data_IF_547533973791
#
_entry.id   IF_547533973791
#
_cell.length_a   1.000
_cell.length_b   1.000
_cell.length_c   1.000
_cell.angle_alpha   90.00
_cell.angle_beta   90.00
_cell.angle_gamma   90.00
#
_symmetry.space_group_name_H-M   'P 1'
#
loop_
_entity.id
_entity.type
_entity.pdbx_description
1 polymer ?
#
# COMPACT_ATOMS: atom_id res chain seq x y z
N UNK A 1 -11.05 4.48 -14.91
CA UNK A 1 -10.41 4.39 -16.46
C UNK A 1 -9.81 3.51 -16.20
N UNK A 2 -8.95 2.55 -15.90
CA UNK A 2 -8.21 1.12 -16.27
C UNK A 2 -9.20 -0.06 -16.13
N UNK A 3 -10.73 0.15 -15.65
CA UNK A 3 -11.83 -0.85 -15.79
C UNK A 3 -12.86 -0.36 -17.06
N UNK A 4 -12.90 1.40 -17.72
CA UNK A 4 -13.73 1.16 -18.62
C UNK A 4 -13.02 1.36 -20.14
N UNK A 5 -11.41 1.23 -20.08
CA UNK A 5 -11.14 0.69 -21.53
C UNK A 5 -10.39 -0.12 -21.62
N UNK A 6 -10.65 -1.04 -20.88
CA UNK A 6 -10.34 -2.65 -20.67
C UNK A 6 -11.42 -3.45 -21.29
N UNK A 7 -11.32 -4.53 -21.85
CA UNK A 7 -12.13 -5.79 -22.21
C UNK A 7 -12.26 -6.48 -21.14
N UNK A 8 -13.40 -7.17 -20.94
CA UNK A 8 -13.58 -8.15 -19.82
C UNK A 8 -12.66 -8.87 -19.31
N UNK A 9 -11.61 -9.46 -20.55
CA UNK A 9 -10.45 -10.35 -20.46
C UNK A 9 -9.39 -9.64 -20.02
N UNK A 10 -9.46 -8.87 -20.16
CA UNK A 10 -7.88 -7.73 -20.09
C UNK A 10 -8.44 -7.03 -18.91
N UNK A 11 -9.10 -6.71 -17.84
CA UNK A 11 -9.54 -5.92 -17.03
C UNK A 11 -8.75 -6.61 -15.86
N UNK A 12 -9.00 -7.15 -15.36
CA UNK A 12 -8.22 -8.04 -14.42
C UNK A 12 -6.39 -8.31 -14.32
N UNK A 13 -5.80 -8.05 -15.73
CA UNK A 13 -4.72 -7.89 -15.97
C UNK A 13 -4.25 -6.42 -16.15
N UNK A 14 -4.88 -5.67 -16.51
CA UNK A 14 -4.65 -4.16 -16.21
C UNK A 14 -4.78 -3.68 -14.52
N UNK A 15 -6.16 -3.98 -14.01
CA UNK A 15 -6.14 -3.84 -12.36
C UNK A 15 -4.89 -4.51 -11.58
N UNK A 16 -4.30 -5.68 -11.85
CA UNK A 16 -3.26 -6.07 -11.41
C UNK A 16 -1.59 -5.26 -11.82
N UNK A 17 -1.94 -4.76 -12.78
CA UNK A 17 -0.77 -4.13 -13.41
C UNK A 17 -0.55 -2.46 -12.70
N UNK A 18 -2.15 -2.26 -12.01
CA UNK A 18 -1.97 -0.81 -11.32
C UNK A 18 -1.82 -1.24 -9.61
N UNK A 19 -2.40 -1.94 -9.71
CA UNK A 19 -1.92 -2.75 -8.17
C UNK A 19 -0.53 -3.15 -7.55
N UNK A 20 0.47 -3.84 -8.96
CA UNK A 20 1.56 -3.91 -8.59
C UNK A 20 2.49 -2.66 -8.82
N UNK A 21 2.42 -1.70 -9.74
CA UNK A 21 3.19 -0.21 -9.47
C UNK A 21 2.58 0.45 -8.41
N UNK A 22 1.48 0.41 -7.24
CA UNK A 22 1.34 1.24 -6.31
C UNK A 22 2.22 0.01 -5.24
N UNK A 23 2.13 -0.87 -5.12
CA UNK A 23 2.58 -1.74 -4.07
C UNK A 23 4.40 -1.23 -4.17
N UNK A 24 4.78 -1.55 -5.68
CA UNK A 24 6.02 -1.46 -6.03
C UNK A 24 6.67 -0.15 -5.52
N UNK A 25 5.87 0.85 -5.88
CA UNK A 25 5.75 2.49 -5.35
C UNK A 25 5.94 2.56 -4.09
N UNK A 26 5.62 1.72 -2.73
CA UNK A 26 5.28 2.03 -1.66
C UNK A 26 6.46 1.63 -1.11
N UNK A 27 7.16 0.27 -1.45
CA UNK A 27 8.48 -0.43 -1.54
C UNK A 27 9.82 0.18 -1.20
N UNK A 28 9.51 0.76 -3.22
CA UNK A 28 10.54 1.33 -3.32
C UNK A 28 10.64 2.96 -2.94
N UNK A 29 9.60 4.00 -2.50
CA UNK A 29 9.77 4.99 -1.57
C UNK A 29 10.27 5.02 0.21
N UNK A 30 10.00 3.74 0.43
CA UNK A 30 11.02 3.83 2.01
C UNK A 30 12.69 3.15 1.71
N UNK A 31 12.95 2.43 0.38
CA UNK A 31 14.01 2.50 -0.13
C UNK A 31 14.85 4.12 -0.47
N UNK A 32 14.45 4.65 -1.01
CA UNK A 32 14.83 5.90 -1.72
C UNK A 32 14.75 7.22 -0.42
N UNK A 33 13.19 7.15 0.21
CA UNK A 33 13.57 7.85 1.79
C UNK A 33 14.50 7.41 2.72
N UNK A 34 15.64 6.34 2.46
CA UNK A 34 15.64 6.09 3.69
C UNK A 34 17.37 6.56 3.33
N UNK A 35 17.89 6.29 1.66
CA UNK A 35 18.82 6.45 0.91
C UNK A 35 19.06 7.92 1.31
N UNK A 36 17.95 8.82 0.78
CA UNK A 36 18.09 10.28 1.16
C UNK A 36 18.61 11.01 1.94
N UNK A 37 17.37 10.56 3.02
CA UNK A 37 17.55 10.73 4.56
C UNK A 37 18.72 10.73 5.42
N UNK A 38 19.57 9.42 5.07
CA UNK A 38 20.73 9.23 5.73
C UNK A 38 21.90 10.37 4.65
N UNK A 39 22.44 10.53 3.76
CA UNK A 39 23.02 11.46 2.94
C UNK A 39 22.55 12.94 3.03
N UNK A 40 21.31 13.16 2.49
CA UNK A 40 20.73 14.94 2.04
C UNK A 40 19.56 15.23 3.48
N UNK A 41 19.53 14.66 4.23
CA UNK A 41 18.65 14.42 5.42
C UNK A 41 17.37 14.45 4.80
N UNK A 42 16.26 14.50 6.07
CA UNK A 42 15.08 14.26 6.11
C UNK A 42 14.16 15.11 4.95
N UNK A 43 14.48 16.86 5.34
CA UNK A 43 14.09 17.86 4.16
C UNK A 43 13.83 17.44 2.77
N UNK A 44 14.96 17.42 2.17
CA UNK A 44 15.36 16.79 0.93
C UNK A 44 14.35 15.32 0.39
N UNK A 45 13.99 14.51 1.27
CA UNK A 45 12.89 14.06 0.99
C UNK A 45 11.73 14.40 0.09
N UNK A 46 11.31 15.23 0.83
CA UNK A 46 10.06 16.42 0.44
C UNK A 46 10.39 16.92 -1.38
N UNK A 47 11.33 17.69 -1.40
CA UNK A 47 11.85 18.02 -2.78
C UNK A 47 11.84 16.79 -3.62
N UNK A 48 12.77 16.01 -2.92
CA UNK A 48 12.37 14.63 -3.96
C UNK A 48 11.28 14.26 -4.71
N UNK A 49 10.13 13.97 -3.14
CA UNK A 49 8.61 13.66 -3.76
C UNK A 49 8.07 14.60 -4.88
N UNK A 50 8.26 16.43 -4.50
CA UNK A 50 7.68 17.02 -5.18
C UNK A 50 8.23 17.17 -6.40
N UNK A 51 9.03 17.23 -6.61
CA UNK A 51 9.85 16.81 -8.64
C UNK A 51 9.26 15.80 -8.84
N UNK A 52 9.09 14.56 -8.07
CA UNK A 52 8.79 13.49 -8.71
C UNK A 52 6.56 13.49 -9.44
N UNK A 53 6.42 14.08 -8.15
CA UNK A 53 4.80 14.28 -8.51
C UNK A 53 4.97 15.80 -9.60
N UNK A 54 5.67 16.60 -9.85
CA UNK A 54 5.44 17.80 -11.48
C UNK A 54 6.06 16.47 -12.35
N UNK A 55 6.73 15.69 -12.38
CA UNK A 55 7.17 14.54 -13.71
C UNK A 55 5.52 13.76 -13.82
N UNK A 56 4.90 13.45 -12.59
CA UNK A 56 3.60 12.16 -12.71
C UNK A 56 2.82 13.57 -13.43
N UNK A 57 2.92 14.29 -12.78
CA UNK A 57 1.86 15.59 -13.33
C UNK A 57 1.78 16.13 -15.09
N UNK A 58 3.23 16.42 -15.58
CA UNK A 58 3.89 16.18 -16.91
C UNK A 58 3.19 15.05 -17.73
N UNK A 59 3.41 13.98 -17.02
CA UNK A 59 3.13 13.12 -17.87
C UNK A 59 1.68 12.34 -18.20
N UNK A 60 0.87 12.31 -16.75
CA UNK A 60 -0.23 12.43 -17.00
C UNK A 60 -1.28 13.80 -18.26
N UNK A 61 -0.95 14.81 -18.17
CA UNK A 61 -1.58 15.90 -18.72
C UNK A 61 -0.88 15.14 -20.50
N UNK A 62 -0.34 14.59 -20.91
CA UNK A 62 0.70 14.25 -22.11
C UNK A 62 0.15 13.19 -22.52
N UNK A 63 -0.34 12.23 -21.56
CA UNK A 63 -0.64 11.22 -22.05
C UNK A 63 -2.69 10.69 -22.37
N UNK A 64 -3.16 11.03 -21.12
CA UNK A 64 -4.43 11.07 -20.60
C UNK A 64 -5.12 11.47 -21.37
N UNK A 65 -5.88 10.93 -22.16
CA UNK A 65 -7.24 11.53 -23.42
C UNK A 65 -7.95 12.40 -22.68
N UNK A 66 -8.19 13.19 -23.03
CA UNK A 66 -9.58 14.16 -22.67
C UNK A 66 -10.92 13.23 -22.72
N UNK A 67 -11.05 13.20 -21.04
CA UNK A 67 -12.12 12.60 -21.18
C UNK A 67 -13.53 13.17 -21.14
N UNK A 68 -14.78 13.08 -21.54
CA UNK A 68 -16.52 13.57 -21.31
C UNK A 68 -16.53 13.56 -19.91
N UNK A 69 -16.63 14.68 -19.22
CA UNK A 69 -16.88 14.39 -17.87
C UNK A 69 -18.49 14.01 -18.08
N UNK A 70 -19.36 12.75 -17.94
CA UNK A 70 -20.31 12.37 -17.96
C UNK A 70 -20.89 12.72 -16.45
N UNK A 71 -20.33 13.55 -15.66
CA UNK A 71 -21.26 13.86 -14.25
C UNK A 71 -21.00 15.32 -14.51
N UNK A 72 -22.72 15.20 -14.30
CA UNK A 72 -23.30 16.78 -14.38
C UNK A 72 -24.04 16.89 -12.48
N UNK A 73 -22.82 16.52 -11.91
CA UNK A 73 -23.48 16.67 -10.54
C UNK A 73 -23.05 17.75 -9.50
N UNK A 74 -23.03 18.36 -8.11
CA UNK A 74 -22.04 19.17 -7.95
C UNK A 74 -21.08 18.27 -6.64
N UNK A 75 -19.90 18.65 -6.40
CA UNK A 75 -18.47 17.94 -6.03
C UNK A 75 -19.28 17.72 -4.47
N UNK A 76 -20.08 18.39 -3.95
CA UNK A 76 -21.19 17.97 -2.67
C UNK A 76 -22.29 17.07 -2.84
N UNK A 77 -22.57 16.72 -3.77
CA UNK A 77 -23.25 15.60 -4.72
C UNK A 77 -22.90 14.46 -4.37
N UNK A 78 -21.68 14.20 -5.13
CA UNK A 78 -20.62 13.29 -5.00
C UNK A 78 -20.08 12.84 -4.17
N UNK A 79 -20.29 13.91 -3.09
CA UNK A 79 -19.56 13.05 -1.76
C UNK A 79 -20.58 12.29 -0.79
N UNK A 80 -21.68 13.13 -1.11
CA UNK A 80 -23.23 12.44 -0.51
C UNK A 80 -23.40 10.89 -1.47
N UNK A 81 -22.63 10.87 -2.34
CA UNK A 81 -23.48 9.71 -3.13
C UNK A 81 -22.80 8.69 -2.57
N UNK A 82 -21.61 8.64 -2.43
CA UNK A 82 -20.55 7.91 -1.84
C UNK A 82 -21.41 7.48 -0.25
N UNK A 83 -21.72 8.54 0.90
CA UNK A 83 -22.09 8.35 1.67
C UNK A 83 -23.10 7.37 2.01
N UNK A 84 -24.30 7.72 0.51
CA UNK A 84 -25.10 6.88 -0.03
C UNK A 84 -24.76 5.12 0.00
N UNK A 85 -24.03 5.16 -0.88
CA UNK A 85 -23.51 3.97 -1.21
C UNK A 85 -22.83 2.74 -0.45
N UNK A 86 -22.20 3.84 0.84
CA UNK A 86 -22.03 3.33 1.69
C UNK A 86 -22.52 2.54 2.37
N UNK A 87 -23.98 3.54 2.78
CA UNK A 87 -25.03 2.80 3.45
C UNK A 87 -26.07 1.65 2.92
N UNK A 88 -26.26 1.64 1.28
CA UNK A 88 -26.93 0.62 1.18
C UNK A 88 -26.27 -0.45 0.62
N UNK A 89 -24.94 -0.43 0.80
CA UNK A 89 -24.64 -1.49 0.26
C UNK A 89 -23.60 -2.56 1.73
N UNK A 90 -24.03 -2.87 2.34
CA UNK A 90 -23.70 -3.42 3.82
C UNK A 90 -22.35 -4.65 3.58
N UNK A 91 -22.03 -4.66 2.49
CA UNK A 91 -21.09 -5.61 2.37
C UNK A 91 -19.57 -5.10 1.76
N UNK A 92 -19.89 -3.47 1.17
CA UNK A 92 -19.09 -2.71 1.01
C UNK A 92 -18.39 -2.24 2.20
N UNK A 93 -19.08 -1.84 3.51
CA UNK A 93 -18.15 -1.52 4.70
C UNK A 93 -17.72 -2.60 5.06
N UNK A 94 -17.94 -3.72 5.08
CA UNK A 94 -17.70 -4.82 5.52
C UNK A 94 -16.32 -5.02 5.09
N UNK A 95 -15.99 -4.75 3.61
CA UNK A 95 -14.98 -4.91 2.64
C UNK A 95 -14.40 -3.85 3.42
N UNK A 96 -14.61 -2.78 3.19
CA UNK A 96 -13.54 -1.22 3.43
C UNK A 96 -13.29 -1.18 5.18
N UNK A 97 -13.84 -2.01 5.97
CA UNK A 97 -13.59 -1.34 6.91
C UNK A 97 -12.41 -2.99 7.75
N UNK A 98 -12.09 -4.07 6.83
CA UNK A 98 -11.31 -5.37 6.81
C UNK A 98 -10.17 -4.60 6.09
N UNK A 99 -10.96 -3.81 4.90
CA UNK A 99 -9.49 -3.71 4.01
C UNK A 99 -8.65 -2.44 5.09
N UNK A 100 -9.13 -1.14 5.69
CA UNK A 100 -8.99 -0.23 7.17
C UNK A 100 -7.92 -0.60 8.27
N UNK A 101 -8.48 -2.10 8.21
CA UNK A 101 -7.85 -2.66 9.76
C UNK A 101 -6.59 -3.14 9.30
N UNK A 102 -6.75 -4.20 8.28
CA UNK A 102 -5.50 -4.65 7.78
C UNK A 102 -4.45 -3.90 7.19
N UNK A 103 -4.73 -2.45 6.63
CA UNK A 103 -3.78 -1.78 6.20
C UNK A 103 -3.31 -0.78 7.28
N UNK A 104 -4.23 -0.57 8.31
CA UNK A 104 -3.78 0.18 9.24
C UNK A 104 -2.64 -0.68 10.22
N UNK A 105 -2.77 -1.64 10.62
CA UNK A 105 -2.12 -2.65 11.35
C UNK A 105 -0.38 -3.32 10.18
N UNK A 106 -0.69 -2.97 9.42
CA UNK A 106 0.74 -2.83 8.33
C UNK A 106 1.12 -1.45 8.20
N UNK A 107 1.00 -0.16 8.34
CA UNK A 107 1.14 0.77 8.75
C UNK A 107 1.88 0.73 10.10
N UNK A 108 1.12 0.56 11.28
CA UNK A 108 1.34 0.59 12.66
C UNK A 108 2.77 -0.64 12.97
N UNK A 109 2.85 -1.64 12.34
CA UNK A 109 3.91 -2.97 12.55
C UNK A 109 4.99 -2.00 11.80
N UNK A 110 5.06 -1.66 10.56
CA UNK A 110 6.26 -0.77 10.48
C UNK A 110 6.82 0.44 10.97
N UNK A 111 5.82 1.39 11.30
CA UNK A 111 5.92 2.53 12.13
C UNK A 111 7.01 1.68 13.60
N UNK A 112 6.30 0.72 14.37
CA UNK A 112 6.57 0.40 15.40
C UNK A 112 8.25 -0.78 15.15
N UNK A 113 8.34 -1.21 13.92
CA UNK A 113 9.59 -1.44 13.88
C UNK A 113 10.66 -0.46 13.26
N UNK A 114 10.84 0.71 13.07
CA UNK A 114 11.29 1.49 12.46
C UNK A 114 11.66 2.19 13.82
N UNK A 115 11.06 2.21 14.69
CA UNK A 115 11.03 3.25 15.78
C UNK A 115 11.94 2.15 16.62
N UNK A 116 11.92 0.96 16.71
CA UNK A 116 12.82 -0.16 17.64
C UNK A 116 14.15 -0.04 16.66
N UNK A 117 13.86 -0.15 15.90
CA UNK A 117 15.71 -0.48 14.84
C UNK A 117 16.13 0.86 15.00
N UNK A 118 16.06 2.15 15.47
CA UNK A 118 16.14 3.32 15.71
C UNK A 118 17.10 3.59 17.26
N UNK A 119 16.51 2.40 18.52
CA UNK A 119 17.12 2.15 19.24
C UNK A 119 17.59 1.02 19.90
N UNK A 120 18.27 1.46 20.77
CA UNK A 120 18.77 0.27 21.59
C UNK A 120 18.56 -1.05 21.54
N UNK A 121 19.44 -2.44 21.22
CA UNK A 121 20.69 -2.48 20.47
C UNK A 121 21.05 -2.12 19.42
N UNK A 122 20.11 -2.00 18.28
CA UNK A 122 20.23 -1.91 16.74
C UNK A 122 20.84 -0.64 16.43
N UNK A 123 20.75 0.62 16.75
CA UNK A 123 21.01 1.69 16.27
C UNK A 123 20.94 1.83 14.74
N UNK A 124 19.96 1.47 14.14
CA UNK A 124 20.51 1.33 12.73
C UNK A 124 19.87 2.60 11.97
N UNK A 125 20.96 2.98 11.16
CA UNK A 125 20.66 3.78 10.06
C UNK A 125 19.44 4.10 9.16
N UNK A 126 19.08 5.17 8.71
CA UNK A 126 18.07 5.28 8.04
C UNK A 126 17.65 4.13 6.89
N UNK A 127 19.16 4.48 6.34
CA UNK A 127 19.53 3.29 5.06
C UNK A 127 19.18 1.86 4.97
N UNK A 128 19.41 1.63 6.60
CA UNK A 128 19.18 0.09 6.83
C UNK A 128 17.89 -0.31 7.06
N UNK A 129 17.18 0.92 7.60
CA UNK A 129 15.40 0.90 8.36
C UNK A 129 14.91 0.70 6.64
N UNK A 130 15.43 1.60 5.80
CA UNK A 130 14.99 1.49 4.17
C UNK A 130 14.96 0.82 3.34
N UNK A 131 16.15 -0.51 3.89
CA UNK A 131 16.35 -1.64 2.95
C UNK A 131 15.32 -2.66 3.51
N UNK A 132 15.36 -2.63 4.73
CA UNK A 132 14.18 -3.61 5.86
C UNK A 132 12.59 -3.60 4.42
N UNK A 133 12.63 -2.65 4.12
CA UNK A 133 11.18 -2.42 2.82
C UNK A 133 11.31 -3.23 1.85
N UNK A 134 12.51 -4.00 1.40
CA UNK A 134 13.02 -4.89 0.62
C UNK A 134 12.41 -6.27 0.54
N UNK A 135 12.73 -6.63 1.99
CA UNK A 135 11.86 -7.91 2.57
C UNK A 135 10.50 -7.62 1.92
N UNK A 136 9.84 -6.46 2.02
CA UNK A 136 8.41 -6.45 1.54
C UNK A 136 7.59 -6.83 0.49
N UNK A 137 9.30 -6.93 -0.91
CA UNK A 137 8.78 -7.09 -2.17
C UNK A 137 8.58 -8.74 -2.58
N UNK A 138 9.57 -9.68 -1.29
CA UNK A 138 8.43 -10.75 -1.80
C UNK A 138 7.05 -11.20 -1.07
N UNK A 139 6.45 -9.88 -0.33
CA UNK A 139 4.94 -9.97 -0.27
C UNK A 139 4.44 -9.33 -1.17
N UNK A 140 4.62 -8.59 -1.74
CA UNK A 140 3.96 -7.74 -2.99
C UNK A 140 4.09 -9.01 -4.33
N UNK A 141 5.08 -9.44 -4.30
CA UNK A 141 5.31 -10.46 -5.59
C UNK A 141 4.13 -11.78 -5.58
N UNK A 142 4.38 -12.45 -4.02
CA UNK A 142 3.17 -13.46 -3.54
C UNK A 142 1.64 -12.59 -3.69
N UNK A 143 1.22 -11.29 -3.72
CA UNK A 143 0.41 -10.78 -3.53
C UNK A 143 -0.47 -10.43 -5.02
N UNK A 144 0.36 -10.87 -6.50
CA UNK A 144 0.32 -10.79 -8.27
C UNK A 144 -0.11 -11.99 -8.31
N UNK A 145 0.47 -13.39 -7.50
CA UNK A 145 0.05 -14.76 -7.31
C UNK A 145 -1.26 -15.09 -7.07
N UNK A 146 -1.66 -14.33 -5.52
CA UNK A 146 -2.40 -14.40 -4.68
C UNK A 146 -4.20 -14.59 -5.41
N UNK A 147 -4.15 -13.42 -6.83
CA UNK A 147 -5.35 -13.29 -7.74
C UNK A 147 -5.91 -15.04 -8.16
N UNK A 148 -4.79 -15.56 -8.50
CA UNK A 148 -4.99 -17.06 -9.40
C UNK A 148 -5.65 -18.06 -8.41
N UNK A 149 -5.04 -18.27 -6.86
CA UNK A 149 -5.58 -18.62 -5.78
C UNK A 149 -7.10 -18.54 -5.69
N UNK A 150 -7.67 -17.46 -5.28
CA UNK A 150 -8.91 -16.94 -5.10
C UNK A 150 -9.79 -17.86 -5.79
N UNK A 151 -9.84 -18.51 -6.73
CA UNK A 151 -10.83 -19.65 -7.20
C UNK A 151 -10.54 -20.77 -6.75
N UNK A 152 -9.44 -20.74 -6.16
CA UNK A 152 -9.00 -22.42 -5.75
C UNK A 152 -9.52 -22.72 -4.26
N UNK A 153 -8.94 -21.12 -3.29
CA UNK A 153 -9.03 -21.27 -2.05
C UNK A 153 -10.56 -20.71 -1.49
N UNK A 154 -10.50 -19.75 -2.26
CA UNK A 154 -11.75 -19.14 -2.03
C UNK A 154 -11.56 -17.83 -1.32
N UNK A 155 -12.09 -16.36 -0.70
CA UNK A 155 -11.91 -14.88 -0.66
C UNK A 155 -11.54 -15.47 1.19
N UNK A 156 -12.76 -16.33 1.62
CA UNK A 156 -12.81 -16.56 3.08
C UNK A 156 -11.59 -17.03 3.63
N UNK A 157 -10.99 -18.32 2.95
CA UNK A 157 -9.79 -19.16 3.47
C UNK A 157 -8.70 -17.81 3.48
N UNK A 158 -8.41 -16.85 2.41
CA UNK A 158 -7.39 -16.23 1.70
C UNK A 158 -7.36 -15.01 2.98
N UNK A 159 -8.60 -14.84 3.93
CA UNK A 159 -8.58 -13.95 4.26
C UNK A 159 -8.12 -14.15 6.05
N UNK A 160 -8.29 -15.82 6.52
CA UNK A 160 -8.03 -15.75 7.77
C UNK A 160 -6.29 -16.04 7.56
N UNK A 161 -5.80 -16.48 6.57
CA UNK A 161 -4.59 -16.91 6.42
C UNK A 161 -3.86 -15.67 6.36
N UNK A 162 -4.31 -14.20 5.72
CA UNK A 162 -3.59 -13.10 5.84
C UNK A 162 -3.89 -12.66 6.98
N UNK A 163 -5.30 -13.03 8.01
CA UNK A 163 -5.13 -12.37 9.67
C UNK A 163 -4.35 -13.09 10.23
N UNK A 164 -3.90 -14.53 9.91
CA UNK A 164 -2.43 -15.78 10.77
C UNK A 164 -1.90 -15.14 10.48
N UNK A 165 -1.04 -14.68 9.49
CA UNK A 165 0.06 -14.15 9.33
C UNK A 165 0.05 -12.45 9.71
N UNK A 166 -0.77 -11.67 10.02
CA UNK A 166 -0.09 -10.46 10.55
C UNK A 166 -0.15 -10.49 12.03
N UNK A 167 -0.93 -11.05 12.56
CA UNK A 167 -0.86 -11.99 13.71
C UNK A 167 0.16 -12.76 14.05
N UNK A 168 0.85 -13.51 13.74
CA UNK A 168 2.04 -13.73 13.59
C UNK A 168 3.18 -12.81 13.46
N UNK A 169 2.78 -12.01 12.77
CA UNK A 169 4.40 -10.71 12.75
C UNK A 169 3.97 -10.02 14.06
N UNK A 170 2.84 -9.41 14.74
CA UNK A 170 2.83 -8.93 15.72
C UNK A 170 3.58 -9.90 17.26
N UNK A 171 3.05 -10.88 17.17
CA UNK A 171 3.86 -11.97 17.91
C UNK A 171 5.06 -12.07 18.40
N UNK A 172 5.40 -12.16 16.78
CA UNK A 172 7.26 -11.77 16.61
C UNK A 172 7.85 -10.99 16.62
N UNK A 173 7.50 -9.81 16.80
CA UNK A 173 7.91 -8.65 17.22
C UNK A 173 7.94 -8.09 18.74
N UNK A 174 6.56 -8.81 19.36
CA UNK A 174 6.60 -9.27 20.36
C UNK A 174 7.73 -9.32 21.58
N UNK A 175 7.30 -10.50 20.86
CA UNK A 175 8.58 -12.02 21.57
C UNK A 175 10.04 -11.29 21.49
N UNK A 176 9.93 -10.99 20.12
CA UNK A 176 11.76 -10.86 19.80
C UNK A 176 12.16 -9.34 20.24
N UNK A 177 11.46 -8.70 21.33
CA UNK A 177 11.65 -7.55 22.36
C UNK A 177 12.43 -8.25 23.57
N UNK A 178 11.81 -9.40 23.93
CA UNK A 178 12.39 -10.05 25.17
C UNK A 178 13.46 -10.96 25.11
N UNK A 179 14.24 -11.17 23.56
CA UNK A 179 15.50 -11.97 23.39
C UNK A 179 16.61 -11.39 23.25
N UNK A 180 16.47 -10.38 23.32
CA UNK A 180 17.26 -9.18 23.27
C UNK A 180 17.86 -8.27 24.63
N UNK A 181 17.09 -8.86 25.93
CA UNK A 181 17.57 -8.21 27.23
C UNK A 181 18.41 -9.39 27.94
N UNK A 182 19.11 -9.90 27.22
CA UNK A 182 20.09 -10.54 27.70
C UNK A 182 21.49 -10.72 27.61
#
# INVERSE_FOLDING_TARGET
LAAQYSTPETKGKNVGIILSGLLTGILASRVVSGIVGEYMGWRFIYFVAAGLMVVCLIVIIKILPDLPSNFQGTYFGLMKSLFSLVRKYPQLRIVSLRAGFSFGSFLAMWSCLAFKMEQAPFFAGNNIIGMLGLCGIAGALTASSIGRYIHILGVKRLTYIGCTLIISAWITLYVGQYSYVG
#
